data_IF_726605152226
#
_entry.id   IF_726605152226
#
_cell.length_a   1.000
_cell.length_b   1.000
_cell.length_c   1.000
_cell.angle_alpha   90.00
_cell.angle_beta   90.00
_cell.angle_gamma   90.00
#
_symmetry.space_group_name_H-M   'P 1'
#
loop_
_entity.id
_entity.type
_entity.pdbx_description
1 polymer ?
#
# COMPACT_ATOMS: atom_id res chain seq x y z
N UNK A 1 -1.49 9.33 -5.59
CA UNK A 1 -2.17 7.55 -5.66
C UNK A 1 -2.30 7.35 -4.31
N UNK A 2 -1.47 6.95 -3.39
CA UNK A 2 -1.57 6.48 -1.86
C UNK A 2 -2.58 8.00 -1.17
N UNK A 3 -2.11 8.80 -1.33
CA UNK A 3 -2.65 10.11 -0.53
C UNK A 3 -4.76 9.79 -0.90
N UNK A 4 -5.01 9.77 -2.30
CA UNK A 4 -6.19 9.56 -2.63
C UNK A 4 -7.16 8.42 -2.08
N UNK A 5 -5.93 6.83 -2.26
CA UNK A 5 -6.42 6.17 -1.23
C UNK A 5 -7.19 5.67 -0.21
N UNK A 6 -5.64 7.07 0.85
CA UNK A 6 -6.43 7.07 2.06
C UNK A 6 -7.19 8.38 2.36
N UNK A 7 -7.59 8.94 1.52
CA UNK A 7 -8.62 9.92 1.38
C UNK A 7 -10.02 9.56 1.21
N UNK A 8 -10.00 8.76 0.35
CA UNK A 8 -11.14 8.04 -0.34
C UNK A 8 -11.72 6.67 0.63
N UNK A 9 -10.52 5.78 1.16
CA UNK A 9 -10.65 5.13 2.51
C UNK A 9 -11.26 5.68 3.60
N UNK A 10 -10.94 6.79 4.15
CA UNK A 10 -11.87 7.30 5.16
C UNK A 10 -12.81 8.15 4.86
N UNK A 11 -13.26 8.90 3.80
CA UNK A 11 -14.45 9.05 3.63
C UNK A 11 -15.53 7.64 3.36
N UNK A 12 -15.27 6.38 2.67
CA UNK A 12 -15.65 5.05 2.75
C UNK A 12 -16.48 4.55 4.06
N UNK A 13 -14.74 5.28 4.72
CA UNK A 13 -15.51 4.29 6.24
C UNK A 13 -16.19 5.32 7.29
N UNK A 14 -16.49 6.64 6.97
CA UNK A 14 -17.05 7.43 7.52
C UNK A 14 -18.29 7.09 6.89
N UNK A 15 -18.64 7.17 6.26
CA UNK A 15 -19.84 6.64 5.64
C UNK A 15 -20.68 5.44 5.93
N UNK A 16 -19.82 4.05 5.95
CA UNK A 16 -20.55 2.76 6.21
C UNK A 16 -19.88 2.71 8.27
N UNK A 17 -19.75 3.60 9.08
CA UNK A 17 -19.64 3.59 10.28
C UNK A 17 -18.58 2.79 10.77
N UNK A 18 -17.43 2.24 9.96
CA UNK A 18 -16.38 1.62 10.33
C UNK A 18 -15.17 2.54 10.94
N UNK A 19 -14.74 2.11 11.94
CA UNK A 19 -14.07 2.51 13.23
C UNK A 19 -12.04 2.23 12.53
N UNK A 20 -11.61 2.61 11.30
CA UNK A 20 -10.14 2.58 10.67
C UNK A 20 -9.30 2.84 11.92
N UNK A 21 -9.20 3.70 13.13
CA UNK A 21 -8.57 3.78 14.14
C UNK A 21 -8.09 2.54 14.76
N UNK A 22 -8.85 1.28 15.43
CA UNK A 22 -8.96 0.28 15.53
C UNK A 22 -8.40 -1.29 14.82
N UNK A 23 -7.41 -1.66 15.01
CA UNK A 23 -7.38 -3.07 14.13
C UNK A 23 -8.53 -3.71 13.86
N UNK A 24 -9.32 -4.13 13.78
CA UNK A 24 -10.77 -5.02 13.86
C UNK A 24 -11.39 -4.01 12.54
N UNK A 25 -11.46 -2.60 12.91
CA UNK A 25 -12.04 -1.56 11.80
C UNK A 25 -11.33 -1.62 10.49
N UNK A 26 -10.13 -1.41 10.64
CA UNK A 26 -8.89 -1.61 9.42
C UNK A 26 -9.63 -3.36 8.75
N UNK A 27 -9.18 -4.16 9.02
CA UNK A 27 -9.95 -5.70 8.77
C UNK A 27 -11.23 -5.31 8.09
N UNK A 28 -12.38 -4.87 8.55
CA UNK A 28 -13.30 -4.80 7.91
C UNK A 28 -12.94 -3.89 6.78
N UNK A 29 -12.67 -2.88 6.88
CA UNK A 29 -12.13 -2.07 5.39
C UNK A 29 -11.69 -2.74 4.48
N UNK A 30 -10.26 -3.25 4.75
CA UNK A 30 -9.71 -4.64 4.07
C UNK A 30 -10.96 -5.40 3.21
N UNK A 31 -11.87 -6.59 4.31
CA UNK A 31 -12.77 -7.23 3.90
C UNK A 31 -13.55 -6.77 2.67
N UNK A 32 -13.79 -5.51 2.66
CA UNK A 32 -14.35 -4.48 1.85
C UNK A 32 -14.06 -4.30 0.26
N UNK A 33 -12.26 -4.43 0.86
CA UNK A 33 -11.92 -4.19 -0.56
C UNK A 33 -11.74 -5.33 -1.17
N UNK A 34 -11.44 -6.72 -0.44
CA UNK A 34 -11.46 -7.48 -0.82
C UNK A 34 -12.79 -7.86 -1.48
N UNK A 35 -13.73 -7.79 -1.11
CA UNK A 35 -15.16 -8.39 -1.54
C UNK A 35 -15.45 -7.33 -2.34
N UNK A 36 -14.97 -6.92 -2.91
CA UNK A 36 -15.36 -5.84 -4.47
C UNK A 36 -16.58 -4.87 -4.18
N UNK A 37 -16.75 -4.61 -2.46
CA UNK A 37 -18.05 -3.87 -2.71
C UNK A 37 -18.20 -2.42 -2.89
N UNK A 38 -17.09 -1.95 -2.96
CA UNK A 38 -16.84 -0.58 -3.80
C UNK A 38 -15.72 -0.67 -5.48
N UNK A 39 -15.74 -0.88 -6.07
CA UNK A 39 -14.92 -1.08 -7.26
C UNK A 39 -13.54 -0.18 -7.42
N UNK A 40 -14.19 1.07 -7.19
CA UNK A 40 -13.31 2.00 -6.84
C UNK A 40 -12.52 2.20 -6.19
N UNK A 41 -12.73 1.83 -4.48
CA UNK A 41 -11.69 1.91 -3.28
C UNK A 41 -11.22 0.97 -3.73
N UNK A 42 -11.57 -0.73 -4.32
CA UNK A 42 -11.17 -2.12 -4.14
C UNK A 42 -9.56 -1.83 -4.99
N UNK A 43 -9.87 -1.36 -6.67
CA UNK A 43 -8.74 -0.84 -7.35
C UNK A 43 -7.95 0.40 -6.44
N UNK A 44 -8.00 1.05 -6.22
CA UNK A 44 -7.35 1.96 -5.51
C UNK A 44 -6.79 1.48 -4.74
N UNK A 45 -6.88 0.43 -3.84
CA UNK A 45 -6.38 -0.12 -2.72
C UNK A 45 -5.48 -1.12 -3.64
N UNK A 46 -5.67 -1.88 -4.22
CA UNK A 46 -5.15 -3.40 -5.07
C UNK A 46 -3.74 -2.30 -5.67
N UNK A 47 -4.00 -0.97 -6.76
CA UNK A 47 -3.38 0.12 -7.06
C UNK A 47 -2.34 0.45 -6.57
N UNK A 48 -2.33 0.65 -5.04
CA UNK A 48 -1.38 1.09 -4.30
C UNK A 48 -0.46 0.24 -3.83
N UNK A 49 -0.76 -1.55 -3.42
CA UNK A 49 -0.53 -2.20 -2.59
C UNK A 49 0.36 -2.86 -3.93
N UNK A 50 -0.07 -2.93 -5.38
CA UNK A 50 0.83 -3.77 -6.27
C UNK A 50 1.82 -2.65 -6.77
N UNK A 51 1.29 -1.57 -6.69
CA UNK A 51 2.35 -0.56 -7.36
C UNK A 51 3.51 -0.50 -6.37
N UNK A 52 3.44 -0.44 -4.94
CA UNK A 52 4.61 -0.45 -4.29
C UNK A 52 5.23 -1.83 -3.79
N UNK A 53 4.02 -2.57 -4.48
CA UNK A 53 5.21 -4.17 -4.56
C UNK A 53 6.53 -3.78 -5.74
N UNK A 54 5.89 -3.59 -6.88
CA UNK A 54 6.46 -3.46 -7.71
C UNK A 54 8.20 -2.69 -7.58
N UNK A 55 7.48 -1.46 -7.26
CA UNK A 55 9.06 -0.47 -6.61
C UNK A 55 9.80 -1.37 -5.85
N UNK A 56 9.60 -2.12 -4.54
CA UNK A 56 10.00 -2.15 -3.57
C UNK A 56 11.01 -3.41 -4.32
N UNK A 57 10.21 -4.49 -5.44
CA UNK A 57 11.12 -5.42 -6.06
C UNK A 57 12.23 -4.88 -6.85
N UNK A 58 11.39 -4.33 -7.19
CA UNK A 58 12.32 -3.20 -8.74
C UNK A 58 13.72 -2.87 -7.89
N UNK A 59 13.75 -1.91 -6.82
CA UNK A 59 14.25 -1.51 -5.81
C UNK A 59 15.18 -2.16 -5.28
N UNK A 60 14.86 -3.73 -4.98
CA UNK A 60 15.45 -5.08 -4.11
C UNK A 60 16.39 -5.78 -5.46
N UNK A 61 15.90 -5.72 -6.78
CA UNK A 61 16.59 -6.45 -8.21
C UNK A 61 17.92 -5.14 -8.20
N UNK A 62 17.69 -4.22 -8.29
CA UNK A 62 18.89 -3.12 -8.43
C UNK A 62 20.10 -3.52 -7.53
N UNK A 63 19.07 -3.15 -6.34
CA UNK A 63 20.30 -3.09 -5.04
C UNK A 63 21.17 -4.73 -5.35
N UNK A 64 20.20 -5.74 -5.57
CA UNK A 64 21.18 -6.98 -5.61
C UNK A 64 22.02 -7.09 -7.41
N UNK A 65 21.81 -6.44 -7.73
CA UNK A 65 22.50 -6.23 -9.56
C UNK A 65 24.17 -5.18 -9.35
N UNK A 66 23.63 -4.61 -8.56
CA UNK A 66 24.37 -3.30 -7.95
C UNK A 66 25.73 -3.80 -7.37
N UNK A 67 24.74 -4.44 -6.40
CA UNK A 67 26.17 -5.73 -5.40
C UNK A 67 26.77 -6.46 -6.00
N UNK A 68 26.38 -7.44 -7.07
CA UNK A 68 27.05 -8.11 -8.25
C UNK A 68 27.92 -7.67 -8.96
N UNK A 69 27.61 -6.82 -9.16
CA UNK A 69 29.31 -5.65 -10.06
C UNK A 69 30.24 -5.17 -8.90
N UNK A 70 30.06 -5.32 -7.78
CA UNK A 70 31.01 -4.74 -6.61
C UNK A 70 30.83 -3.61 -5.60
N UNK A 71 29.61 -2.84 -6.37
CA UNK A 71 29.15 -1.59 -5.92
C UNK A 71 28.03 -2.05 -4.23
N UNK A 72 29.04 -1.35 -3.37
CA UNK A 72 28.47 -1.48 -1.19
C UNK A 72 27.59 -0.21 -1.47
N UNK A 73 26.50 -0.83 -2.08
CA UNK A 73 25.22 0.47 -1.52
C UNK A 73 25.00 -0.09 -0.68
N UNK A 74 25.25 1.03 0.22
CA UNK A 74 24.59 1.52 1.58
C UNK A 74 23.18 1.79 1.53
N UNK A 75 22.18 0.88 1.64
CA UNK A 75 20.83 1.22 1.88
C UNK A 75 20.20 2.12 3.05
N UNK A 76 20.91 3.58 2.62
CA UNK A 76 20.00 4.22 4.45
C UNK A 76 18.59 3.95 4.18
N UNK A 77 17.64 3.81 4.72
CA UNK A 77 16.66 3.31 4.60
C UNK A 77 15.97 4.74 6.04
N UNK A 78 15.77 5.54 5.69
CA UNK A 78 14.98 6.63 6.17
C UNK A 78 13.82 6.47 5.67
N UNK A 79 13.22 5.62 6.57
CA UNK A 79 11.82 5.29 7.43
C UNK A 79 11.24 7.08 7.97
N UNK A 80 10.88 8.07 7.36
CA UNK A 80 10.80 9.18 8.30
C UNK A 80 9.07 9.09 8.21
#
# INVERSE_FOLDING_TARGET
MLVVTVLYGHFYSKRNGININTFPGMLELFGHVFKFKDKVLSGLYIFSMYGGAIIGIGLAVLIFYAQSKGCDIHVKVSIG
#
